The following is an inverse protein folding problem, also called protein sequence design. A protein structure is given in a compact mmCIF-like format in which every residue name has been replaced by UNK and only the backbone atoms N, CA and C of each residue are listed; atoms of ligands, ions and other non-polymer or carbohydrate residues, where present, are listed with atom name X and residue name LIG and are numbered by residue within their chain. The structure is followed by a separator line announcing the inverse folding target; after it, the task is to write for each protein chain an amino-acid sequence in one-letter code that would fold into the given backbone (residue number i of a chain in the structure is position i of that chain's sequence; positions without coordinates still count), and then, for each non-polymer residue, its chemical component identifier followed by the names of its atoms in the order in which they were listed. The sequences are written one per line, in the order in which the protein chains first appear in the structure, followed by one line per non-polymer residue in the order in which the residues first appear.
data_IF_290395345626
#
_entry.id   IF_290395345626
#
_cell.length_a   1.000
_cell.length_b   1.000
_cell.length_c   1.000
_cell.angle_alpha   90.00
_cell.angle_beta   90.00
_cell.angle_gamma   90.00
#
_symmetry.space_group_name_H-M   'P 1'
#
loop_
_entity.id
_entity.type
_entity.pdbx_description
1 polymer ?
#
# COMPACT_ATOMS: atom_id res chain seq x y z
N UNK A 1 18.97 -5.75 1.36
CA UNK A 1 19.17 -4.09 1.66
C UNK A 1 18.55 -4.61 2.82
N UNK A 2 19.21 -3.68 3.76
CA UNK A 2 19.57 -3.33 5.38
C UNK A 2 18.32 -2.64 5.33
N UNK A 3 17.69 -2.51 6.79
CA UNK A 3 17.36 -1.84 7.75
C UNK A 3 17.79 -0.42 7.87
N UNK A 4 18.93 0.31 7.38
CA UNK A 4 19.60 1.17 7.59
C UNK A 4 19.19 1.97 6.05
N UNK A 5 19.31 0.97 5.06
CA UNK A 5 18.72 1.62 3.39
C UNK A 5 17.15 2.38 3.37
N UNK A 6 16.42 1.58 4.56
CA UNK A 6 15.16 2.41 4.99
C UNK A 6 14.78 3.34 5.85
N UNK A 7 15.72 3.79 6.71
CA UNK A 7 16.17 4.99 6.90
C UNK A 7 16.85 5.66 6.60
N UNK A 8 17.52 5.46 5.95
CA UNK A 8 18.10 6.43 4.90
C UNK A 8 17.72 7.09 3.82
N UNK A 9 16.34 6.22 3.32
CA UNK A 9 15.50 7.13 2.69
C UNK A 9 14.13 7.90 3.27
N UNK A 10 14.28 7.64 4.26
CA UNK A 10 13.13 8.93 5.30
C UNK A 10 12.23 8.14 5.66
N UNK A 11 12.29 6.70 5.50
CA UNK A 11 11.45 6.14 6.70
C UNK A 11 11.97 5.91 8.25
N UNK A 12 10.67 6.37 8.99
CA UNK A 12 10.72 6.15 10.67
C UNK A 12 10.44 4.84 10.54
N UNK A 13 11.46 3.73 11.08
CA UNK A 13 11.42 2.35 10.99
C UNK A 13 11.04 2.34 12.97
N UNK A 14 9.77 1.83 13.51
CA UNK A 14 9.90 1.46 14.64
C UNK A 14 9.57 -0.25 14.85
N UNK A 15 10.39 -0.74 16.22
CA UNK A 15 10.18 -2.44 15.80
C UNK A 15 9.30 -2.62 16.97
N UNK A 16 8.08 -3.05 16.05
CA UNK A 16 7.20 -3.65 17.38
C UNK A 16 6.96 -5.42 17.06
N UNK A 17 7.37 -6.20 18.16
CA UNK A 17 6.50 -7.16 17.60
C UNK A 17 7.38 -7.92 16.49
N UNK A 18 8.77 -7.87 16.18
CA UNK A 18 9.52 -8.33 15.70
C UNK A 18 9.09 -7.84 13.46
N UNK A 19 7.87 -7.23 13.11
CA UNK A 19 7.56 -6.41 12.60
C UNK A 19 8.18 -5.00 12.41
N UNK A 20 8.70 -4.32 11.20
CA UNK A 20 9.52 -2.92 10.95
C UNK A 20 7.91 -2.42 10.90
N UNK A 21 7.36 -1.34 11.22
CA UNK A 21 6.65 -0.20 10.42
C UNK A 21 7.33 0.68 9.65
N UNK A 22 7.91 0.36 8.97
CA UNK A 22 8.82 1.41 7.51
C UNK A 22 7.85 2.75 6.80
N UNK A 23 7.65 3.38 7.22
CA UNK A 23 6.92 4.63 7.01
C UNK A 23 5.72 4.45 7.18
N UNK A 24 4.96 5.25 8.29
CA UNK A 24 3.74 6.03 8.07
C UNK A 24 3.97 7.47 7.07
N UNK A 25 3.07 7.25 6.32
CA UNK A 25 3.60 8.39 5.19
C UNK A 25 2.12 9.04 5.82
N UNK A 26 1.78 10.29 7.01
CA UNK A 26 0.80 10.62 6.93
C UNK A 26 0.90 12.35 6.33
N UNK A 27 -0.28 12.60 5.38
CA UNK A 27 -0.71 13.36 4.75
C UNK A 27 -1.69 14.35 5.21
N UNK A 28 -2.08 15.07 5.46
CA UNK A 28 -3.61 16.28 5.86
C UNK A 28 -3.63 16.68 4.50
N UNK A 29 -4.89 15.88 3.26
CA UNK A 29 -5.02 16.97 2.74
C UNK A 29 -6.57 17.18 2.56
N UNK A 30 -7.36 18.89 2.78
CA UNK A 30 -8.57 19.29 3.24
C UNK A 30 -8.64 19.06 5.11
N UNK A 31 -9.82 18.13 5.03
CA UNK A 31 -10.10 17.74 6.53
C UNK A 31 -9.41 15.95 7.01
N UNK A 32 -9.09 15.48 5.89
CA UNK A 32 -9.09 14.43 5.66
C UNK A 32 -7.64 14.09 5.92
N UNK A 33 -7.35 12.85 6.59
CA UNK A 33 -5.82 11.85 6.55
C UNK A 33 -5.61 11.11 5.28
N UNK A 34 -4.44 10.95 4.85
CA UNK A 34 -4.00 9.83 3.99
C UNK A 34 -2.99 9.57 4.74
N UNK A 35 -2.91 8.09 5.26
CA UNK A 35 -1.91 7.37 5.74
C UNK A 35 -1.87 6.20 4.84
N UNK A 36 -0.08 6.47 4.38
CA UNK A 36 0.62 4.95 3.79
C UNK A 36 1.46 4.72 4.85
N UNK A 37 1.43 2.98 4.96
CA UNK A 37 1.69 2.30 5.53
C UNK A 37 2.88 1.10 5.37
N UNK A 38 3.51 1.10 5.26
CA UNK A 38 4.73 -0.21 4.89
C UNK A 38 5.51 -1.22 6.18
N UNK A 39 4.63 -2.22 5.91
CA UNK A 39 5.33 -3.54 6.90
C UNK A 39 5.90 -4.25 6.36
N UNK A 40 7.32 -4.22 6.67
CA UNK A 40 8.25 -5.36 6.54
C UNK A 40 8.95 -5.96 7.20
N UNK A 41 9.35 -7.43 7.06
CA UNK A 41 9.78 -8.21 8.09
C UNK A 41 11.59 -7.86 8.12
N UNK A 42 12.09 -9.12 9.23
CA UNK A 42 13.65 -9.04 9.68
C UNK A 42 14.56 -8.95 8.29
N UNK A 43 14.24 -9.33 7.59
CA UNK A 43 14.77 -8.92 5.95
C UNK A 43 14.60 -7.72 5.36
N UNK A 44 14.11 -7.04 5.49
CA UNK A 44 13.60 -5.94 4.80
C UNK A 44 12.75 -6.03 3.54
N UNK A 45 11.85 -7.55 3.57
CA UNK A 45 11.22 -7.89 2.26
C UNK A 45 9.57 -7.31 3.04
N UNK A 46 9.07 -6.84 2.08
CA UNK A 46 7.58 -6.52 2.02
C UNK A 46 6.24 -7.25 2.59
N UNK A 47 5.92 -7.08 3.84
CA UNK A 47 4.81 -8.16 4.54
C UNK A 47 3.66 -7.32 3.76
N UNK A 48 3.64 -6.30 4.28
CA UNK A 48 2.11 -5.59 3.77
C UNK A 48 1.97 -3.92 3.44
N UNK A 49 1.49 -3.38 2.79
CA UNK A 49 1.32 -1.85 2.48
C UNK A 49 -0.16 -1.53 2.70
N UNK A 50 -0.39 -0.71 3.93
CA UNK A 50 -1.91 -0.29 4.26
C UNK A 50 -1.93 1.06 3.62
N UNK A 51 -3.01 1.08 2.63
CA UNK A 51 -2.93 2.75 2.43
C UNK A 51 -4.97 2.80 2.73
N UNK A 52 -4.82 3.88 4.06
CA UNK A 52 -5.94 4.97 4.10
C UNK A 52 -6.27 6.38 3.82
N UNK A 53 -7.54 6.92 3.23
CA UNK A 53 -7.72 7.90 2.92
C UNK A 53 -8.86 7.95 2.35
N UNK A 54 -9.11 9.72 1.78
CA UNK A 54 -10.17 10.04 1.38
C UNK A 54 -9.97 9.45 0.03
N UNK A 55 -11.24 8.66 -0.80
CA UNK A 55 -11.34 8.96 -2.43
C UNK A 55 -12.66 10.08 -2.39
N UNK A 56 -12.21 11.24 -3.22
CA UNK A 56 -13.16 12.09 -3.74
C UNK A 56 -13.90 11.75 -5.27
N UNK A 57 -15.71 11.32 -4.78
CA UNK A 57 -16.37 11.27 -5.69
C UNK A 57 -17.48 12.12 -5.94
N UNK A 58 -18.01 12.30 -7.30
CA UNK A 58 -19.31 13.43 -7.06
C UNK A 58 -20.45 12.15 -6.72
N UNK A 59 -21.52 12.44 -5.51
CA UNK A 59 -21.35 13.99 -4.77
C UNK A 59 -20.54 13.92 -3.42
N UNK A 60 -19.76 12.83 -3.35
CA UNK A 60 -19.20 13.12 -1.63
C UNK A 60 -17.76 12.28 -1.74
N UNK A 61 -17.36 12.31 -0.53
CA UNK A 61 -15.98 11.64 -0.09
C UNK A 61 -16.32 10.16 0.35
N UNK A 62 -15.68 9.38 0.17
CA UNK A 62 -15.50 7.88 0.73
C UNK A 62 -14.10 7.21 1.47
N UNK A 63 -14.30 7.03 3.28
CA UNK A 63 -12.90 6.76 3.32
C UNK A 63 -12.66 5.17 2.79
N UNK A 64 -11.29 5.00 2.42
CA UNK A 64 -11.19 3.96 1.92
C UNK A 64 -9.74 3.42 2.43
N UNK A 65 -9.67 2.26 3.04
CA UNK A 65 -8.85 1.30 3.51
C UNK A 65 -8.37 -0.05 2.90
N UNK A 66 -6.96 0.03 2.23
CA UNK A 66 -7.13 -1.06 1.19
C UNK A 66 -5.90 -1.62 2.26
N UNK A 67 -5.56 -2.67 2.49
CA UNK A 67 -4.09 -3.59 3.10
C UNK A 67 -4.04 -4.47 2.03
N UNK A 68 -2.84 -4.52 1.21
CA UNK A 68 -2.13 -5.34 0.74
C UNK A 68 -1.30 -5.78 1.12
N UNK A 69 -1.43 -7.44 1.43
CA UNK A 69 -0.60 -8.73 1.78
C UNK A 69 0.56 -9.35 0.67
N UNK A 70 1.75 -9.53 1.15
CA UNK A 70 2.11 -10.55 0.24
C UNK A 70 2.44 -11.91 0.95
N UNK A 71 3.17 -12.68 -0.19
CA UNK A 71 3.61 -13.84 0.60
C UNK A 71 3.90 -14.35 1.67
N UNK A 72 5.01 -12.91 2.74
CA UNK A 72 5.49 -13.00 3.58
C UNK A 72 4.20 -12.36 4.70
N UNK A 73 3.58 -12.03 4.74
CA UNK A 73 1.97 -12.20 5.61
C UNK A 73 1.88 -13.07 5.91
N UNK A 74 1.47 -13.29 7.08
CA UNK A 74 0.52 -14.57 8.26
C UNK A 74 -1.12 -15.07 7.23
N UNK A 75 -1.39 -13.84 6.81
CA UNK A 75 -2.90 -13.47 6.23
C UNK A 75 -3.11 -13.91 4.58
N UNK A 76 -2.06 -14.41 3.95
CA UNK A 76 -1.39 -14.46 3.07
C UNK A 76 -1.93 -16.15 2.57
N UNK A 77 -1.65 -16.97 3.41
CA UNK A 77 -1.72 -18.19 3.59
C UNK A 77 -3.13 -18.71 3.01
N UNK A 78 -4.19 -18.07 3.97
CA UNK A 78 -5.13 -18.50 3.57
C UNK A 78 -6.37 -18.12 1.93
N UNK A 79 -5.08 -17.61 1.25
CA UNK A 79 -6.00 -17.03 0.02
C UNK A 79 -5.10 -18.01 -1.40
N UNK A 80 -4.29 -18.60 -1.11
CA UNK A 80 -3.99 -19.98 -1.64
C UNK A 80 -2.95 -19.20 -3.49
N UNK A 81 -2.94 -17.98 -3.68
CA UNK A 81 -2.73 -17.21 -4.57
C UNK A 81 -1.53 -17.58 -5.45
N UNK A 82 -0.79 -18.49 -4.89
CA UNK A 82 0.83 -18.49 -5.49
C UNK A 82 1.90 -17.74 -5.08
N UNK A 83 2.87 -17.67 -5.69
CA UNK A 83 4.24 -16.64 -5.41
C UNK A 83 4.22 -15.42 -6.15
N UNK A 84 3.67 -15.23 -6.96
CA UNK A 84 3.71 -14.45 -7.66
C UNK A 84 2.15 -13.41 -7.80
N UNK A 85 2.01 -13.06 -6.23
CA UNK A 85 0.43 -12.47 -6.33
C UNK A 85 0.57 -11.65 -5.06
N UNK A 86 -0.47 -10.21 -4.51
CA UNK A 86 -1.02 -9.75 -3.06
C UNK A 86 -2.47 -9.77 -3.29
N UNK A 87 -2.96 -10.44 -2.12
CA UNK A 87 -4.30 -10.06 -1.60
C UNK A 87 -4.33 -9.07 -1.50
N UNK A 88 -5.60 -8.01 -1.71
CA UNK A 88 -6.03 -6.69 -1.40
C UNK A 88 -7.47 -6.63 -0.82
N UNK A 89 -7.44 -6.38 0.51
CA UNK A 89 -8.63 -6.78 1.22
C UNK A 89 -8.97 -4.68 1.24
N UNK A 90 -9.89 -4.49 0.36
CA UNK A 90 -10.55 -3.31 0.28
C UNK A 90 -11.45 -2.76 1.29
N UNK A 91 -11.73 -1.85 2.18
CA UNK A 91 -12.26 -1.64 2.86
C UNK A 91 -13.11 0.21 2.77
N UNK A 92 -14.40 0.08 2.34
CA UNK A 92 -14.98 1.19 2.26
C UNK A 92 -15.89 1.54 2.71
N UNK A 93 -16.88 2.40 3.76
CA UNK A 93 -17.89 2.78 3.87
C UNK A 93 -18.47 1.17 5.28
N UNK A 94 -19.47 0.26 3.78
CA UNK A 94 -20.02 -0.86 4.46
C UNK A 94 -19.46 -1.99 3.37
N UNK A 95 -18.86 -1.70 2.44
CA UNK A 95 -18.18 -2.96 1.77
C UNK A 95 -17.04 -3.12 1.84
N UNK A 96 -16.39 -4.59 1.47
CA UNK A 96 -15.53 -5.09 2.13
C UNK A 96 -15.58 -6.50 1.02
N UNK A 97 -14.26 -6.23 0.25
CA UNK A 97 -13.90 -6.46 -0.86
C UNK A 97 -12.63 -7.22 -0.89
N UNK A 98 -12.29 -8.65 -0.99
CA UNK A 98 -10.73 -9.34 -0.55
C UNK A 98 -10.66 -9.80 -2.65
N UNK A 99 -9.55 -9.58 -3.12
CA UNK A 99 -9.22 -9.51 -4.24
C UNK A 99 -7.52 -10.20 -4.04
N UNK A 100 -7.37 -11.34 -4.86
CA UNK A 100 -6.25 -11.46 -5.20
C UNK A 100 -5.67 -10.85 -6.67
N UNK A 101 -4.36 -10.20 -6.79
CA UNK A 101 -4.13 -9.54 -7.98
C UNK A 101 -2.39 -10.05 -7.99
N UNK A 102 -2.28 -10.65 -9.20
CA UNK A 102 -0.77 -11.55 -9.61
C UNK A 102 0.05 -10.10 -10.35
N UNK A 103 1.23 -9.73 -10.03
CA UNK A 103 2.23 -9.12 -10.07
C UNK A 103 3.45 -9.40 -10.93
N UNK A 104 4.03 -8.41 -11.63
CA UNK A 104 5.02 -9.24 -12.85
C UNK A 104 6.20 -9.17 -11.82
N UNK A 105 7.21 -8.39 -10.95
CA UNK A 105 7.73 -8.30 -10.71
C UNK A 105 8.24 -8.51 -9.00
N UNK A 106 9.02 -9.60 -8.49
CA UNK A 106 9.30 -8.86 -6.98
C UNK A 106 10.21 -7.98 -6.05
N UNK A 107 9.98 -7.09 -7.28
CA UNK A 107 11.39 -5.82 -6.72
C UNK A 107 10.88 -5.55 -6.06
N UNK A 108 10.05 -4.83 -6.10
CA UNK A 108 9.09 -4.08 -4.37
C UNK A 108 8.63 -4.31 -4.05
N UNK A 109 8.63 -5.98 -3.87
CA UNK A 109 8.40 -6.81 -2.83
C UNK A 109 9.34 -7.10 -1.64
N UNK A 110 10.77 -7.23 -2.41
CA UNK A 110 11.97 -7.37 -2.08
C UNK A 110 12.54 -5.86 -1.59
N UNK A 111 12.55 -5.04 -2.27
CA UNK A 111 12.85 -4.04 -1.83
C UNK A 111 12.06 -2.46 -1.77
N UNK A 112 10.87 -2.38 -1.01
CA UNK A 112 10.03 -1.62 -1.04
C UNK A 112 10.21 0.11 -0.60
N UNK A 113 11.90 0.02 0.08
CA UNK A 113 11.91 1.13 0.71
C UNK A 113 12.77 1.74 -0.53
N UNK A 114 13.02 1.33 -1.87
CA UNK A 114 13.38 1.67 -3.01
C UNK A 114 12.71 2.80 -3.70
N UNK A 115 11.04 2.46 -3.02
CA UNK A 115 9.71 3.22 -4.23
C UNK A 115 9.39 4.38 -3.02
N UNK A 116 9.79 4.85 -2.06
CA UNK A 116 8.95 5.50 -0.90
C UNK A 116 9.01 7.66 -1.89
N UNK A 117 10.40 7.61 -2.55
CA UNK A 117 10.30 8.63 -3.24
C UNK A 117 9.27 8.95 -3.81
N UNK A 118 9.42 7.70 -4.97
CA UNK A 118 7.81 7.68 -6.15
C UNK A 118 6.47 7.46 -5.29
N UNK A 119 6.33 7.13 -4.11
CA UNK A 119 5.09 7.45 -3.40
C UNK A 119 4.92 8.72 -2.81
N UNK A 120 5.86 9.18 -2.09
CA UNK A 120 5.87 10.76 -1.82
C UNK A 120 5.82 11.56 -2.89
N UNK A 121 6.32 11.21 -4.24
CA UNK A 121 5.90 12.08 -5.17
C UNK A 121 5.08 11.85 -5.69
N UNK A 122 3.83 10.55 -5.88
CA UNK A 122 2.61 10.25 -6.14
C UNK A 122 1.56 11.32 -5.02
N UNK A 123 1.94 11.16 -3.72
CA UNK A 123 1.18 12.67 -3.15
C UNK A 123 0.77 13.20 -3.24
N UNK A 124 2.34 14.29 -3.72
CA UNK A 124 2.19 15.17 -3.72
C UNK A 124 2.17 15.89 -4.60
N UNK A 125 1.53 15.36 -5.83
CA UNK A 125 1.80 16.08 -7.46
C UNK A 125 0.20 15.64 -7.40
N UNK A 126 -0.25 14.81 -6.39
CA UNK A 126 -2.11 14.62 -6.54
C UNK A 126 -2.85 15.38 -6.32
N UNK A 127 -3.59 16.16 -6.64
CA UNK A 127 -4.30 17.48 -6.38
C UNK A 127 -5.92 16.17 -5.58
N UNK A 128 -7.00 16.73 -6.29
CA UNK A 128 -8.03 15.99 -5.28
C UNK A 128 -8.38 14.55 -5.12
N UNK A 129 -7.42 13.65 -5.07
CA UNK A 129 -7.37 12.52 -5.21
C UNK A 129 -6.46 11.72 -5.07
N UNK A 130 -5.48 12.24 -4.12
CA UNK A 130 -4.01 11.50 -3.68
C UNK A 130 -4.54 9.90 -3.73
N UNK A 131 -5.04 9.66 -2.62
CA UNK A 131 -5.66 8.30 -2.29
C UNK A 131 -5.00 7.25 -3.14
N UNK A 132 -6.10 7.42 -4.67
CA UNK A 132 -6.49 6.45 -5.34
C UNK A 132 -4.90 6.73 -6.81
N UNK A 133 -4.02 7.66 -6.53
CA UNK A 133 -2.85 8.09 -7.28
C UNK A 133 -1.92 7.02 -6.38
N UNK A 134 -1.86 7.01 -5.38
CA UNK A 134 -0.60 6.62 -3.98
C UNK A 134 -0.77 4.69 -4.85
N UNK A 135 -2.48 4.41 -4.62
CA UNK A 135 -2.80 2.67 -4.97
C UNK A 135 -2.36 2.69 -6.58
N UNK A 136 -2.72 3.16 -7.43
CA UNK A 136 -2.56 3.49 -8.74
C UNK A 136 -0.48 2.95 -8.77
N UNK A 137 -0.07 3.72 -8.14
CA UNK A 137 1.40 3.93 -8.23
C UNK A 137 1.48 2.67 -7.61
N UNK A 138 1.28 2.21 -6.22
CA UNK A 138 1.56 0.99 -5.98
C UNK A 138 1.72 -0.26 -7.12
N UNK A 139 0.24 -0.49 -7.49
CA UNK A 139 -0.27 -1.20 -8.66
C UNK A 139 0.90 -1.27 -9.68
N UNK A 140 0.99 -0.16 -10.35
CA UNK A 140 2.71 -0.31 -11.40
C UNK A 140 3.14 -0.29 -10.63
N UNK A 141 4.41 -0.19 -9.78
CA UNK A 141 5.02 -0.13 -9.19
C UNK A 141 5.29 -1.96 -9.09
N UNK A 142 3.98 -2.62 -8.66
CA UNK A 142 3.99 -4.40 -8.85
C UNK A 142 4.06 -5.09 -10.48
N UNK A 143 4.01 -3.90 -11.24
CA UNK A 143 3.27 -4.15 -12.45
C UNK A 143 2.60 -5.24 -12.49
N UNK A 144 1.47 -5.14 -11.86
CA UNK A 144 0.24 -5.72 -11.28
C UNK A 144 -0.76 -5.21 -12.27
N UNK A 145 -1.85 -5.57 -13.04
CA UNK A 145 -3.01 -5.49 -13.87
C UNK A 145 -3.94 -4.44 -12.85
N UNK A 146 -3.73 -3.07 -12.87
CA UNK A 146 -4.83 -2.23 -12.20
C UNK A 146 -5.99 -2.40 -13.05
N UNK A 147 -7.03 -2.92 -12.90
CA UNK A 147 -8.25 -2.34 -12.66
C UNK A 147 -9.12 -1.46 -11.94
N UNK A 148 -9.57 -0.42 -12.79
CA UNK A 148 -9.96 0.69 -12.34
C UNK A 148 -11.38 0.67 -10.82
N UNK A 149 -11.49 -1.10 -11.51
CA UNK A 149 -12.70 -1.87 -10.91
C UNK A 149 -12.52 -2.08 -9.15
N UNK A 150 -11.51 -2.18 -8.57
CA UNK A 150 -11.09 -2.45 -7.38
C UNK A 150 -11.93 -1.16 -6.56
N UNK A 151 -10.94 -0.30 -6.65
CA UNK A 151 -11.69 1.36 -5.61
C UNK A 151 -13.23 1.66 -6.18
N UNK A 152 -13.75 1.18 -7.49
CA UNK A 152 -15.08 1.58 -8.39
C UNK A 152 -16.29 1.38 -7.11
N UNK A 153 -15.91 -0.12 -6.80
CA UNK A 153 -17.12 -0.80 -5.81
C UNK A 153 -17.12 0.80 -4.22
N UNK A 154 -16.30 1.67 -4.07
CA UNK A 154 -16.43 2.33 -2.92
C UNK A 154 -16.64 3.86 -3.11
#
# INVERSE_FOLDING_TARGET
MGLEDCAGGGLRCSRYLGLFDCAVVRFWFHEYELIVDFVVDGRGRLVSVVIEGPVFRRPGVAQVRVDCHTRYSSLYRDFGCGDYCVVLNVVCDSVRKVVTVRYGSDDFVLNPCRYIGEIREAITRSGDDATVQVFRTIMNILGAEYSVGYLSLC
#
